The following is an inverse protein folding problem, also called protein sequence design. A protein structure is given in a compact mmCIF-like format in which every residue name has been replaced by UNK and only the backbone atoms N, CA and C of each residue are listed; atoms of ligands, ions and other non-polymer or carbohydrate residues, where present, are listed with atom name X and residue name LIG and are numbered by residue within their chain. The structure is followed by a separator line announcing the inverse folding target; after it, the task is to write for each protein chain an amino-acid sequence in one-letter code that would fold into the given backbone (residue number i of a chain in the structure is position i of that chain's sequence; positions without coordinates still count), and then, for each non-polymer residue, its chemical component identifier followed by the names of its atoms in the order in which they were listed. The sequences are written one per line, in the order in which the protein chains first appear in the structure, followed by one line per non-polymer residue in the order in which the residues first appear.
data_IF_163672588686
#
_entry.id   IF_163672588686
#
_cell.length_a   1.000
_cell.length_b   1.000
_cell.length_c   1.000
_cell.angle_alpha   90.00
_cell.angle_beta   90.00
_cell.angle_gamma   90.00
#
_symmetry.space_group_name_H-M   'P 1'
#
loop_
_entity.id
_entity.type
_entity.pdbx_description
1 polymer ?
#
# COMPACT_ATOMS: atom_id res chain seq x y z
N UNK A 1 -20.20 2.14 7.04
CA UNK A 1 -19.93 1.05 7.80
C UNK A 1 -17.94 1.28 8.22
N UNK A 2 -17.97 0.69 9.26
CA UNK A 2 -16.20 0.74 9.42
C UNK A 2 -15.99 -1.08 9.79
N UNK A 3 -14.43 -1.25 8.94
CA UNK A 3 -13.40 -2.43 9.25
C UNK A 3 -12.94 -2.23 10.38
N UNK A 4 -12.39 -2.95 11.08
CA UNK A 4 -11.49 -2.96 12.35
C UNK A 4 -10.64 -4.38 12.47
N UNK A 5 -9.28 -4.18 11.75
CA UNK A 5 -8.21 -5.20 12.02
C UNK A 5 -7.46 -5.28 12.61
N UNK A 6 -7.09 -6.56 13.40
CA UNK A 6 -6.37 -7.10 14.57
C UNK A 6 -6.24 -8.51 14.67
N UNK A 7 -4.63 -8.89 14.39
CA UNK A 7 -4.53 -10.48 14.26
C UNK A 7 -4.32 -10.71 16.23
N UNK A 8 -3.46 -9.60 16.90
CA UNK A 8 -3.78 -9.89 18.32
C UNK A 8 -4.63 -9.60 19.10
N UNK A 9 -4.78 -10.18 19.53
CA UNK A 9 -6.04 -10.10 20.94
C UNK A 9 -7.47 -10.44 20.07
N UNK A 10 -7.36 -11.42 19.46
CA UNK A 10 -8.87 -11.61 18.63
C UNK A 10 -10.18 -11.97 19.69
N UNK A 11 -11.21 -12.07 19.71
CA UNK A 11 -12.44 -12.07 20.47
C UNK A 11 -12.35 -13.76 20.85
N UNK A 12 -12.06 -13.76 22.03
CA UNK A 12 -12.54 -14.68 22.72
C UNK A 12 -13.57 -14.44 24.07
N UNK A 13 -14.61 -15.33 24.00
CA UNK A 13 -15.72 -15.13 25.33
C UNK A 13 -15.19 -15.57 26.23
N UNK A 14 -15.15 -14.93 27.16
CA UNK A 14 -15.00 -15.00 28.95
C UNK A 14 -13.53 -14.62 29.37
N UNK A 15 -12.66 -14.36 28.22
CA UNK A 15 -11.52 -13.94 28.74
C UNK A 15 -11.37 -12.02 27.94
N UNK A 16 -10.65 -11.40 28.58
CA UNK A 16 -10.72 -10.17 28.29
C UNK A 16 -9.91 -9.81 27.14
N UNK A 17 -9.97 -9.05 26.39
CA UNK A 17 -9.18 -8.70 24.88
C UNK A 17 -9.74 -8.06 24.31
N UNK A 18 -8.56 -6.89 23.32
CA UNK A 18 -8.94 -5.66 23.03
C UNK A 18 -10.55 -5.08 22.18
N UNK A 19 -11.12 -6.57 21.47
CA UNK A 19 -12.12 -6.42 20.66
C UNK A 19 -13.35 -5.55 21.73
N UNK A 20 -13.19 -6.81 22.95
CA UNK A 20 -14.51 -6.68 23.83
C UNK A 20 -14.50 -4.71 24.75
N UNK A 21 -12.94 -4.92 24.86
CA UNK A 21 -12.87 -3.60 25.42
C UNK A 21 -13.30 -2.05 24.68
N UNK A 22 -12.71 -2.40 23.06
CA UNK A 22 -12.91 -1.25 22.64
C UNK A 22 -14.45 -0.98 22.31
N UNK A 23 -15.26 -2.30 21.97
CA UNK A 23 -16.90 -2.22 21.97
C UNK A 23 -17.59 -1.57 23.12
N UNK A 24 -17.15 -2.00 24.47
CA UNK A 24 -17.28 -1.57 25.60
C UNK A 24 -17.36 -0.21 25.39
N UNK A 25 -16.13 0.43 25.12
CA UNK A 25 -15.90 1.88 24.72
C UNK A 25 -16.77 2.42 23.93
N UNK A 26 -16.98 2.15 22.60
CA UNK A 26 -17.88 2.55 21.71
C UNK A 26 -19.08 2.43 22.18
N UNK A 27 -19.60 1.95 23.13
CA UNK A 27 -21.20 1.63 23.83
C UNK A 27 -21.41 2.58 24.72
N UNK A 28 -20.61 2.69 25.27
CA UNK A 28 -20.79 3.40 26.90
C UNK A 28 -20.39 4.71 26.82
N UNK A 29 -19.31 5.38 26.15
CA UNK A 29 -18.44 6.79 25.48
C UNK A 29 -19.10 7.24 24.74
N UNK A 30 -19.76 6.04 23.48
CA UNK A 30 -20.18 7.04 22.52
C UNK A 30 -21.39 6.65 22.04
N UNK A 31 -21.96 6.11 23.10
CA UNK A 31 -23.57 5.70 22.90
C UNK A 31 -23.84 4.69 21.48
N UNK A 32 -22.69 3.95 20.74
CA UNK A 32 -23.22 3.50 19.42
C UNK A 32 -23.98 1.94 19.83
N UNK A 33 -25.45 1.70 19.38
CA UNK A 33 -25.65 0.66 20.09
C UNK A 33 -25.11 -0.93 19.66
N UNK A 34 -25.00 -1.30 21.15
CA UNK A 34 -24.33 -2.88 21.04
C UNK A 34 -24.00 -4.23 19.68
N UNK A 35 -25.68 -3.99 19.36
CA UNK A 35 -25.91 -4.61 18.14
C UNK A 35 -25.50 -4.58 16.53
N UNK A 36 -25.06 -2.96 17.06
CA UNK A 36 -24.36 -2.36 15.45
C UNK A 36 -22.77 -2.78 15.08
N UNK A 37 -22.19 -3.22 16.54
CA UNK A 37 -20.77 -3.73 16.74
C UNK A 37 -20.64 -5.05 16.68
N UNK A 38 -19.46 -5.86 15.78
CA UNK A 38 -20.34 -7.33 15.80
C UNK A 38 -18.41 -7.30 15.61
N UNK A 39 -18.27 -9.03 15.76
CA UNK A 39 -16.98 -10.03 15.62
C UNK A 39 -17.10 -10.95 14.59
N UNK A 40 -16.37 -10.79 13.17
CA UNK A 40 -17.01 -11.80 12.82
C UNK A 40 -16.66 -13.24 13.32
N UNK A 41 -16.00 -13.72 14.49
CA UNK A 41 -15.76 -15.04 15.04
C UNK A 41 -17.36 -15.22 16.05
N UNK A 42 -17.79 -14.30 16.06
CA UNK A 42 -19.40 -14.67 16.44
C UNK A 42 -20.31 -15.63 15.23
N UNK A 43 -19.54 -15.72 14.52
CA UNK A 43 -20.46 -16.26 12.79
C UNK A 43 -19.69 -17.74 12.43
N UNK A 44 -19.97 -18.77 13.63
CA UNK A 44 -19.93 -20.08 13.41
C UNK A 44 -20.07 -20.77 12.17
N UNK A 45 -21.20 -20.19 11.54
CA UNK A 45 -21.52 -20.57 10.18
C UNK A 45 -21.54 -19.72 9.27
N UNK A 46 -21.49 -20.68 7.74
CA UNK A 46 -21.35 -19.92 6.11
C UNK A 46 -23.01 -18.64 6.50
N UNK A 47 -24.14 -19.29 6.87
CA UNK A 47 -25.17 -18.45 7.06
C UNK A 47 -24.78 -17.37 8.48
N UNK A 48 -24.64 -17.68 9.20
CA UNK A 48 -24.17 -16.33 10.28
C UNK A 48 -23.58 -15.23 9.47
N UNK A 49 -22.39 -15.86 8.84
CA UNK A 49 -21.21 -15.11 8.12
C UNK A 49 -21.81 -14.40 7.00
N UNK A 50 -22.47 -14.84 6.36
CA UNK A 50 -23.63 -14.32 5.10
C UNK A 50 -24.15 -13.18 6.11
N UNK A 51 -24.79 -13.21 6.77
CA UNK A 51 -26.20 -12.07 7.67
C UNK A 51 -25.13 -11.24 8.13
N UNK A 52 -23.92 -11.67 8.51
CA UNK A 52 -23.16 -9.95 9.33
C UNK A 52 -22.22 -9.33 7.96
N UNK A 53 -22.29 -10.05 6.91
CA UNK A 53 -21.77 -9.18 5.34
C UNK A 53 -22.83 -7.84 5.08
N UNK A 54 -24.43 -9.48 4.65
CA UNK A 54 -25.56 -8.33 5.15
C UNK A 54 -25.84 -7.28 5.66
N UNK A 55 -25.24 -7.28 6.92
CA UNK A 55 -25.93 -6.15 7.95
C UNK A 55 -24.48 -5.26 7.85
N UNK A 56 -23.59 -5.55 7.04
CA UNK A 56 -22.66 -4.35 6.97
C UNK A 56 -23.19 -3.62 5.50
N UNK A 57 -23.77 -4.40 4.44
CA UNK A 57 -24.06 -3.73 2.90
C UNK A 57 -24.60 -2.86 3.33
N UNK A 58 -26.46 -3.39 4.24
CA UNK A 58 -27.20 -3.01 4.48
C UNK A 58 -27.28 -1.30 5.67
N UNK A 59 -26.06 -1.60 5.97
CA UNK A 59 -25.91 -0.74 7.42
C UNK A 59 -26.87 -0.83 8.54
N UNK A 60 -27.20 -1.91 8.73
CA UNK A 60 -27.36 -2.37 10.35
C UNK A 60 -26.07 -2.97 11.29
N UNK A 61 -25.27 -3.30 10.66
CA UNK A 61 -23.92 -3.42 11.47
C UNK A 61 -23.27 -1.77 11.08
N UNK A 62 -22.57 -1.52 12.13
CA UNK A 62 -21.60 -0.07 11.72
C UNK A 62 -20.10 -0.55 11.71
N UNK A 63 -19.72 -0.82 12.31
CA UNK A 63 -18.51 -2.13 12.92
C UNK A 63 -18.30 -3.25 13.16
N UNK A 64 -17.52 -3.79 12.25
CA UNK A 64 -17.35 -5.50 12.21
C UNK A 64 -15.68 -5.63 12.02
N UNK A 65 -15.42 -5.90 13.47
CA UNK A 65 -14.05 -6.53 13.89
C UNK A 65 -13.49 -8.00 13.60
N UNK A 66 -12.27 -8.05 12.90
CA UNK A 66 -11.99 -9.10 12.62
C UNK A 66 -10.34 -9.34 12.17
N UNK A 67 -9.81 -10.97 12.16
CA UNK A 67 -8.43 -10.87 11.70
C UNK A 67 -7.89 -11.17 10.39
N UNK A 68 -7.26 -10.76 9.49
CA UNK A 68 -7.06 -10.96 8.31
C UNK A 68 -7.29 -12.70 7.66
N UNK A 69 -6.94 -13.97 8.63
CA UNK A 69 -7.73 -15.04 7.79
C UNK A 69 -9.13 -14.95 7.88
N UNK A 70 -9.66 -13.76 9.09
CA UNK A 70 -11.30 -14.40 8.92
C UNK A 70 -12.17 -13.62 8.21
N UNK A 71 -11.23 -12.18 7.87
CA UNK A 71 -11.64 -10.87 7.15
C UNK A 71 -11.18 -10.81 5.65
N UNK A 72 -10.13 -11.34 5.70
CA UNK A 72 -9.02 -10.78 4.46
C UNK A 72 -9.24 -11.81 3.31
N UNK A 73 -10.46 -12.44 3.62
CA UNK A 73 -10.69 -13.30 2.36
C UNK A 73 -12.29 -13.57 1.95
N UNK A 74 -13.19 -13.92 1.17
CA UNK A 74 -14.31 -14.02 0.33
C UNK A 74 -15.25 -13.04 1.25
N UNK A 75 -14.39 -11.87 2.10
CA UNK A 75 -15.74 -10.73 2.33
C UNK A 75 -16.34 -9.85 1.34
N UNK A 76 -17.43 -9.30 0.97
CA UNK A 76 -17.74 -8.56 0.18
C UNK A 76 -18.94 -7.73 1.09
N UNK A 77 -18.62 -6.97 1.83
CA UNK A 77 -19.24 -6.24 2.73
C UNK A 77 -18.99 -4.55 2.64
N UNK A 78 -18.38 -4.37 1.35
CA UNK A 78 -17.36 -2.91 0.69
C UNK A 78 -18.62 -1.92 0.48
N UNK A 79 -20.21 -2.38 0.34
CA UNK A 79 -21.19 -0.92 -0.37
C UNK A 79 -21.07 0.41 0.38
N UNK A 80 -21.19 -0.39 1.71
CA UNK A 80 -21.07 1.38 2.75
C UNK A 80 -19.84 1.47 3.56
N UNK A 81 -18.69 1.26 3.31
CA UNK A 81 -17.29 1.27 4.11
C UNK A 81 -17.06 2.33 3.87
N UNK A 82 -16.78 3.42 4.60
CA UNK A 82 -16.00 4.76 4.81
C UNK A 82 -14.72 4.51 5.58
N UNK A 83 -14.18 3.56 6.10
CA UNK A 83 -12.95 3.99 6.89
C UNK A 83 -12.33 2.39 7.51
N UNK A 84 -11.23 1.75 7.30
CA UNK A 84 -10.77 0.79 7.96
C UNK A 84 -9.62 1.27 9.20
N UNK A 85 -9.84 0.71 9.88
CA UNK A 85 -8.78 0.63 10.84
C UNK A 85 -7.54 -0.57 11.40
N UNK A 86 -6.57 -0.08 11.52
CA UNK A 86 -5.60 -1.33 11.16
C UNK A 86 -5.18 -1.15 12.63
N UNK A 87 -5.16 -1.95 13.98
CA UNK A 87 -5.12 -1.84 15.19
C UNK A 87 -3.44 -2.57 15.52
N UNK A 88 -3.33 -3.29 14.51
CA UNK A 88 -1.80 -4.27 14.09
C UNK A 88 -1.46 -4.10 12.69
N UNK A 89 -0.04 -4.14 12.78
CA UNK A 89 0.21 -4.31 11.27
C UNK A 89 0.15 -5.76 11.18
N UNK A 90 -0.04 -6.08 9.96
CA UNK A 90 0.82 -7.67 9.69
C UNK A 90 1.74 -7.79 9.27
N UNK A 91 2.51 -8.89 8.56
CA UNK A 91 3.72 -9.35 8.72
C UNK A 91 4.30 -9.15 7.15
N UNK A 92 3.27 -9.26 6.30
CA UNK A 92 3.04 -9.42 5.02
C UNK A 92 3.12 -8.04 4.10
N UNK A 93 3.24 -7.58 3.46
CA UNK A 93 2.49 -6.93 2.65
C UNK A 93 0.85 -7.04 1.68
N UNK A 94 1.25 -8.58 1.33
CA UNK A 94 -0.24 -8.64 0.46
C UNK A 94 -1.77 -8.96 1.59
N UNK A 95 -1.15 -9.30 2.79
CA UNK A 95 -1.76 -9.19 3.79
C UNK A 95 -2.78 -7.64 4.22
N UNK A 96 -1.82 -6.64 4.23
CA UNK A 96 -2.28 -5.45 4.13
C UNK A 96 -2.89 -4.92 2.95
N UNK A 97 -2.69 -5.39 2.41
CA UNK A 97 -3.24 -4.89 0.44
C UNK A 97 -4.65 -5.62 0.68
N UNK A 98 -4.84 -6.82 1.27
CA UNK A 98 -5.91 -7.56 0.99
C UNK A 98 -7.04 -7.46 2.53
N UNK A 99 -6.62 -6.36 3.16
CA UNK A 99 -6.96 -5.67 4.26
C UNK A 99 -7.81 -4.40 3.80
N UNK A 100 -6.98 -4.20 3.06
CA UNK A 100 -7.24 -2.62 2.76
C UNK A 100 -8.57 -2.99 1.61
N UNK A 101 -8.22 -3.90 0.64
CA UNK A 101 -9.14 -4.16 -0.43
C UNK A 101 -10.85 -4.75 -0.05
N UNK A 102 -10.96 -4.90 1.15
CA UNK A 102 -12.20 -5.04 1.89
C UNK A 102 -13.10 -4.06 1.55
N UNK A 103 -12.17 -2.70 1.88
CA UNK A 103 -13.73 -1.56 1.87
C UNK A 103 -12.94 -0.75 0.80
N UNK A 104 -11.68 -0.67 0.02
CA UNK A 104 -11.11 -0.16 -1.36
C UNK A 104 -11.77 -0.71 -2.30
N UNK A 105 -13.26 -0.85 -2.66
CA UNK A 105 -13.26 -1.76 -3.54
C UNK A 105 -14.60 -1.37 -4.65
N UNK A 106 -14.71 -1.52 -6.02
CA UNK A 106 -15.94 -1.33 -6.24
C UNK A 106 -16.66 -1.58 -6.22
N UNK A 107 -17.98 -1.01 -6.48
CA UNK A 107 -19.38 -1.04 -5.64
C UNK A 107 -19.85 -0.59 -3.99
N UNK A 108 -18.19 0.45 -3.79
CA UNK A 108 -18.75 1.10 -2.28
C UNK A 108 -19.61 2.31 -2.98
N UNK A 109 -20.77 2.36 -2.73
CA UNK A 109 -21.81 3.22 -2.69
C UNK A 109 -21.89 4.03 -2.18
N UNK A 110 -21.49 4.16 -0.84
CA UNK A 110 -21.26 5.25 -0.04
C UNK A 110 -19.64 6.05 -0.03
N UNK A 111 -18.93 5.11 -0.36
CA UNK A 111 -17.50 6.00 -0.77
C UNK A 111 -18.15 6.70 -1.94
N UNK A 112 -18.37 6.03 -3.01
CA UNK A 112 -18.75 7.30 -4.37
C UNK A 112 -19.53 8.19 -4.25
N UNK A 113 -21.03 8.56 -3.49
CA UNK A 113 -21.65 9.25 -3.49
C UNK A 113 -21.77 10.48 -2.11
N UNK A 114 -20.46 10.15 -1.30
CA UNK A 114 -21.30 10.71 0.10
C UNK A 114 -19.42 11.20 0.90
N UNK A 115 -18.61 10.54 -0.02
CA UNK A 115 -17.30 10.06 0.79
C UNK A 115 -16.00 10.47 -0.60
N UNK A 116 -16.43 11.72 -1.39
CA UNK A 116 -15.41 11.37 -2.49
C UNK A 116 -14.78 10.42 -3.28
N UNK A 117 -15.56 9.31 -3.18
CA UNK A 117 -14.98 8.53 -3.36
C UNK A 117 -13.69 8.05 -2.95
N UNK A 118 -13.61 8.06 -1.29
CA UNK A 118 -13.25 7.85 -0.64
C UNK A 118 -12.57 6.42 -0.03
N UNK A 119 -11.67 6.29 0.98
CA UNK A 119 -12.09 5.34 2.01
C UNK A 119 -10.74 5.90 3.24
N UNK A 120 -11.07 6.13 4.10
CA UNK A 120 -9.86 6.32 5.25
C UNK A 120 -9.60 4.87 5.66
N UNK A 121 -8.00 4.76 5.43
CA UNK A 121 -7.22 4.05 5.90
C UNK A 121 -6.68 4.82 7.15
N UNK A 122 -6.80 4.21 8.15
CA UNK A 122 -6.34 4.46 9.65
C UNK A 122 -5.67 3.13 10.08
N UNK A 123 -3.99 3.52 10.46
CA UNK A 123 -3.38 2.73 10.96
C UNK A 123 -2.98 3.06 12.40
N UNK A 124 -2.92 2.33 13.26
CA UNK A 124 -2.85 2.55 15.12
C UNK A 124 -1.31 1.97 14.99
N UNK A 125 -0.37 2.98 15.46
CA UNK A 125 1.09 2.67 16.09
C UNK A 125 1.23 3.56 17.46
N UNK A 126 1.84 2.50 17.92
CA UNK A 126 2.47 3.18 19.09
C UNK A 126 4.10 3.15 18.80
N UNK A 127 4.44 5.14 19.12
CA UNK A 127 5.85 5.54 19.40
C UNK A 127 7.10 4.61 19.38
N UNK A 128 8.44 4.30 19.11
CA UNK A 128 9.52 3.70 19.75
C UNK A 128 8.82 2.26 20.37
N UNK A 129 7.83 1.53 19.65
CA UNK A 129 7.40 -0.21 19.90
C UNK A 129 7.80 -1.21 18.82
N UNK A 130 7.07 -2.51 18.98
CA UNK A 130 6.88 -2.77 17.82
C UNK A 130 6.67 -2.67 16.81
N UNK A 131 5.59 -1.99 16.60
CA UNK A 131 4.84 -1.40 15.70
C UNK A 131 6.05 -0.77 14.54
N UNK A 132 6.80 0.16 15.49
CA UNK A 132 7.72 0.73 14.39
C UNK A 132 8.12 -0.19 13.46
N UNK A 133 9.02 -1.55 14.00
CA UNK A 133 9.68 -2.55 13.84
C UNK A 133 9.17 -2.81 12.55
N UNK A 134 7.92 -3.51 12.82
CA UNK A 134 6.77 -3.92 11.81
C UNK A 134 6.44 -3.08 10.83
N UNK A 135 6.73 -1.59 11.13
CA UNK A 135 6.64 -1.32 8.95
C UNK A 135 7.55 -0.99 9.15
N UNK A 136 9.44 -0.71 9.25
CA UNK A 136 10.12 -0.92 8.94
C UNK A 136 9.78 -1.97 7.87
N UNK A 137 9.66 -3.34 8.63
CA UNK A 137 10.27 -4.33 7.77
C UNK A 137 9.30 -4.46 6.75
N UNK A 138 7.45 -4.34 6.88
CA UNK A 138 6.98 -4.62 6.02
C UNK A 138 7.23 -2.96 4.65
N UNK A 139 7.62 -2.27 5.14
CA UNK A 139 8.69 -1.24 4.04
C UNK A 139 9.37 -1.67 3.02
N UNK A 140 10.76 -2.73 3.87
CA UNK A 140 11.68 -3.27 2.68
C UNK A 140 11.07 -4.38 2.37
N UNK A 141 10.29 -5.42 2.35
CA UNK A 141 9.20 -6.29 1.87
C UNK A 141 8.55 -5.96 0.51
N UNK A 142 7.95 -4.52 0.47
CA UNK A 142 7.62 -4.05 -0.06
C UNK A 142 8.19 -3.49 -1.73
N UNK A 143 9.31 -3.04 -0.93
CA UNK A 143 10.59 -2.20 -1.80
C UNK A 143 11.23 -3.63 -2.44
N UNK A 144 11.42 -4.53 -1.66
CA UNK A 144 11.98 -6.03 -2.40
C UNK A 144 11.07 -6.12 -3.40
N UNK A 145 9.65 -6.11 -3.59
CA UNK A 145 8.39 -6.76 -4.45
C UNK A 145 8.57 -6.27 -5.64
N UNK A 146 8.43 -4.47 -5.36
CA UNK A 146 8.65 -3.51 -6.33
C UNK A 146 9.68 -3.78 -7.84
N UNK A 147 10.90 -4.01 -6.67
CA UNK A 147 12.04 -4.16 -7.43
C UNK A 147 12.01 -5.23 -8.40
N UNK A 148 11.55 -6.59 -8.05
CA UNK A 148 11.37 -7.81 -8.55
C UNK A 148 10.47 -7.53 -9.47
N UNK A 149 9.35 -6.56 -9.61
CA UNK A 149 8.21 -6.30 -10.76
C UNK A 149 8.67 -5.71 -11.58
N UNK A 150 9.40 -5.00 -11.07
CA UNK A 150 9.78 -3.77 -12.54
C UNK A 150 10.89 -4.39 -12.64
N UNK A 151 11.69 -5.12 -12.62
CA UNK A 151 12.82 -6.05 -13.13
C UNK A 151 13.93 -4.74 -13.21
N UNK A 152 14.35 -4.24 -11.92
CA UNK A 152 15.10 -3.18 -11.78
C UNK A 152 16.18 -4.27 -10.44
N UNK A 153 16.52 -4.89 -10.44
CA UNK A 153 17.41 -5.91 -9.93
C UNK A 153 18.74 -5.72 -9.92
N UNK A 154 19.23 -5.08 -10.84
CA UNK A 154 20.58 -4.44 -11.27
C UNK A 154 21.59 -4.22 -10.73
N UNK A 155 20.98 -3.41 -9.06
CA UNK A 155 21.56 -3.01 -8.23
C UNK A 155 21.36 -4.02 -7.08
N UNK A 156 22.55 -4.73 -6.04
CA UNK A 156 21.97 -4.98 -4.94
C UNK A 156 21.77 -3.81 -3.88
N UNK A 157 21.48 -2.66 -3.99
CA UNK A 157 21.34 -1.55 -3.09
C UNK A 157 19.37 -1.69 -3.40
N UNK A 158 18.92 -2.16 -2.05
CA UNK A 158 17.59 -1.79 -2.25
C UNK A 158 17.47 -0.48 -2.07
N UNK A 159 16.38 0.35 -3.34
CA UNK A 159 16.20 1.96 -3.59
C UNK A 159 15.08 2.23 -2.55
N UNK A 160 15.34 2.57 -1.18
CA UNK A 160 14.34 2.60 -0.68
C UNK A 160 13.59 4.51 -1.46
N UNK A 161 14.06 5.06 -2.23
CA UNK A 161 13.75 6.44 -2.61
C UNK A 161 12.54 6.01 -4.23
N UNK A 162 12.39 5.17 -4.18
CA UNK A 162 11.25 4.85 -5.79
C UNK A 162 9.95 4.81 -5.72
N UNK A 163 9.57 5.39 -4.44
CA UNK A 163 7.79 5.10 -4.23
C UNK A 163 6.84 6.96 -5.23
N UNK A 164 6.43 6.19 -5.71
CA UNK A 164 5.11 7.22 -6.57
C UNK A 164 4.93 8.40 -6.22
N UNK A 165 5.65 9.33 -6.89
CA UNK A 165 5.59 11.07 -6.29
C UNK A 165 3.99 11.34 -6.12
N UNK A 166 3.23 10.68 -6.61
CA UNK A 166 1.50 10.88 -6.63
C UNK A 166 0.69 10.77 -5.64
N UNK A 167 1.04 9.53 -4.94
CA UNK A 167 0.64 8.75 -3.61
C UNK A 167 0.57 9.52 -2.41
N UNK A 168 1.17 10.42 -2.16
CA UNK A 168 1.09 11.27 -0.52
C UNK A 168 2.01 10.90 0.07
N UNK A 169 2.62 11.06 1.21
CA UNK A 169 3.21 10.49 2.32
C UNK A 169 3.88 9.25 2.23
N UNK A 170 5.20 9.35 1.60
CA UNK A 170 5.61 7.48 1.62
C UNK A 170 6.05 6.59 2.95
N UNK A 171 5.89 6.00 2.92
CA UNK A 171 6.16 4.67 3.84
C UNK A 171 7.20 5.18 4.86
N UNK A 172 8.32 5.36 4.48
CA UNK A 172 9.48 5.70 5.13
C UNK A 172 9.48 7.44 5.85
N UNK A 173 8.45 8.26 5.39
CA UNK A 173 7.93 9.40 6.02
C UNK A 173 7.05 8.70 7.50
N UNK A 174 6.07 7.88 6.99
CA UNK A 174 5.75 7.21 7.99
C UNK A 174 6.05 6.71 9.25
N UNK A 175 7.48 6.15 9.14
CA UNK A 175 8.16 5.59 9.62
C UNK A 175 8.53 6.69 10.77
N UNK A 176 9.17 7.54 10.25
CA UNK A 176 9.92 8.86 10.69
C UNK A 176 9.11 9.56 12.02
N UNK A 177 7.33 9.36 11.48
CA UNK A 177 6.77 10.32 12.10
C UNK A 177 6.16 9.29 13.49
N UNK A 178 6.12 8.20 13.13
CA UNK A 178 6.13 7.14 14.08
C UNK A 178 6.84 6.66 15.22
N UNK A 179 8.77 7.05 14.85
CA UNK A 179 9.86 6.85 15.56
C UNK A 179 9.43 8.28 16.33
N UNK A 180 8.81 9.59 16.18
CA UNK A 180 9.10 10.66 17.10
C UNK A 180 10.43 11.26 16.64
N UNK A 181 11.01 11.16 15.56
CA UNK A 181 12.83 11.49 15.63
C UNK A 181 12.38 11.95 14.32
N UNK A 182 12.63 13.84 14.51
CA UNK A 182 12.96 14.33 13.06
C UNK A 182 13.91 14.21 12.19
N UNK A 183 14.46 13.76 12.71
CA UNK A 183 16.10 13.43 11.92
C UNK A 183 15.48 11.89 10.75
N UNK A 184 14.86 11.59 11.25
CA UNK A 184 14.52 9.85 10.17
C UNK A 184 13.88 11.04 9.48
N UNK A 185 12.60 11.46 9.69
CA UNK A 185 11.91 12.34 8.42
C UNK A 185 12.81 12.62 7.13
N UNK A 186 13.59 14.27 7.38
CA UNK A 186 14.63 14.71 6.94
C UNK A 186 15.46 13.94 6.30
N UNK A 187 16.20 12.97 6.77
CA UNK A 187 16.88 11.34 5.91
C UNK A 187 16.22 11.20 4.42
N UNK A 188 14.54 10.69 5.03
CA UNK A 188 13.91 9.89 4.25
C UNK A 188 13.32 11.02 3.23
N UNK A 189 13.67 12.09 3.20
CA UNK A 189 12.83 13.22 2.48
C UNK A 189 14.53 13.48 1.49
N UNK A 190 15.23 13.47 2.20
CA UNK A 190 16.48 13.39 1.10
C UNK A 190 16.80 12.09 0.30
N UNK A 191 16.84 11.19 1.36
CA UNK A 191 16.74 9.79 0.01
C UNK A 191 15.97 9.65 -1.14
N UNK A 192 14.55 10.56 -1.08
CA UNK A 192 13.41 10.25 -1.79
C UNK A 192 14.43 11.29 -2.95
N UNK A 193 14.77 12.47 -2.73
CA UNK A 193 14.80 13.80 -3.41
C UNK A 193 16.52 12.90 -4.45
N UNK A 194 17.90 12.08 -3.39
CA UNK A 194 18.65 11.34 -4.45
C UNK A 194 18.39 10.27 -5.13
N UNK A 195 17.30 9.83 -4.50
CA UNK A 195 16.38 8.47 -6.04
C UNK A 195 16.10 9.10 -7.35
N UNK A 196 15.08 10.58 -7.26
CA UNK A 196 15.01 11.53 -8.08
C UNK A 196 16.02 12.11 -9.07
N UNK A 197 17.11 11.95 -8.39
CA UNK A 197 18.26 12.59 -9.34
C UNK A 197 18.81 11.84 -9.88
N UNK A 198 19.34 10.60 -9.04
CA UNK A 198 19.79 9.39 -9.50
C UNK A 198 18.98 8.73 -10.65
N UNK A 199 17.85 8.73 -10.61
CA UNK A 199 16.87 8.24 -12.02
C UNK A 199 17.39 9.36 -13.00
N UNK A 200 17.24 10.72 -12.62
CA UNK A 200 17.59 11.53 -14.15
C UNK A 200 18.29 11.50 -14.51
N UNK A 201 19.54 11.35 -13.64
CA UNK A 201 21.00 10.92 -14.16
C UNK A 201 20.90 9.27 -14.93
N UNK A 202 20.51 8.32 -14.80
CA UNK A 202 20.76 7.39 -15.16
C UNK A 202 19.63 7.52 -16.82
N UNK A 203 18.79 8.33 -16.80
CA UNK A 203 18.07 8.59 -17.77
C UNK A 203 18.80 9.35 -18.78
N UNK A 204 20.11 10.06 -18.45
CA UNK A 204 20.80 11.42 -18.80
C UNK A 204 21.71 10.97 -19.73
N UNK A 205 22.26 9.35 -18.80
CA UNK A 205 23.44 8.57 -19.25
C UNK A 205 22.91 7.53 -20.58
N UNK A 206 21.68 7.30 -20.42
CA UNK A 206 21.02 6.31 -21.38
C UNK A 206 20.56 7.06 -22.67
N UNK A 207 20.34 8.37 -22.60
CA UNK A 207 19.81 8.96 -24.02
C UNK A 207 21.64 9.76 -24.15
N UNK A 208 22.00 9.88 -23.53
CA UNK A 208 24.03 10.43 -24.43
C UNK A 208 24.29 9.34 -24.99
N UNK A 209 23.85 7.52 -24.10
CA UNK A 209 24.74 6.46 -25.26
C UNK A 209 23.62 6.22 -26.64
N UNK A 210 22.63 6.49 -26.29
CA UNK A 210 21.72 6.23 -27.41
C UNK A 210 22.24 7.02 -28.62
N UNK A 211 22.31 8.46 -28.03
CA UNK A 211 22.66 9.62 -29.33
C UNK A 211 23.69 9.55 -29.84
N UNK A 212 25.22 9.18 -29.45
CA UNK A 212 26.15 8.33 -29.82
C UNK A 212 26.32 7.46 -30.73
N UNK A 213 25.77 6.27 -30.18
CA UNK A 213 25.44 5.15 -30.92
C UNK A 213 24.60 5.51 -32.28
N UNK A 214 23.79 6.36 -32.30
CA UNK A 214 23.02 6.92 -33.52
C UNK A 214 23.90 7.90 -34.20
N UNK A 215 25.08 8.60 -33.64
CA UNK A 215 25.80 9.21 -34.31
C UNK A 215 26.76 8.49 -34.96
N UNK A 216 27.53 7.30 -34.18
CA UNK A 216 28.48 6.42 -35.12
C UNK A 216 27.48 5.65 -36.44
N UNK A 217 26.39 5.55 -36.05
CA UNK A 217 25.75 4.56 -37.16
C UNK A 217 25.75 5.69 -38.66
N UNK A 218 25.47 6.98 -38.09
CA UNK A 218 25.07 8.00 -39.43
C UNK A 218 26.54 8.13 -39.92
N UNK A 219 27.34 8.29 -39.18
CA UNK A 219 28.88 8.10 -39.47
C UNK A 219 29.35 7.17 -40.47
N UNK A 220 29.13 5.53 -40.14
CA UNK A 220 29.21 4.68 -41.04
C UNK A 220 28.49 4.34 -42.07
N UNK A 221 27.17 4.98 -42.10
CA UNK A 221 26.42 5.09 -43.04
C UNK A 221 26.65 6.31 -44.56
N UNK A 222 27.33 7.37 -44.21
CA UNK A 222 27.96 8.61 -44.90
C UNK A 222 28.85 8.12 -45.27
N UNK A 223 29.83 7.65 -44.44
CA UNK A 223 31.41 7.30 -45.35
C UNK A 223 31.11 6.24 -46.19
N UNK A 224 30.17 5.01 -45.99
CA UNK A 224 29.92 4.24 -47.13
C UNK A 224 29.48 4.79 -48.31
N UNK A 225 28.70 5.49 -47.80
CA UNK A 225 27.75 6.19 -49.26
C UNK A 225 28.98 7.13 -49.88
N UNK A 226 30.08 7.56 -49.34
CA UNK A 226 30.86 8.14 -50.37
C UNK A 226 32.00 6.97 -50.82
N UNK A 227 32.06 6.15 -50.38
CA UNK A 227 33.00 4.85 -50.81
C UNK A 227 32.17 4.51 -52.34
N UNK A 228 30.43 4.38 -52.50
CA UNK A 228 29.76 4.14 -53.33
C UNK A 228 29.96 4.68 -53.96
N UNK A 229 29.70 6.37 -54.08
CA UNK A 229 29.95 7.62 -54.45
C UNK A 229 31.08 7.11 -55.71
N UNK A 230 32.82 7.35 -55.04
CA UNK A 230 33.71 7.30 -55.58
C UNK A 230 34.33 5.96 -56.73
N UNK A 231 33.60 4.89 -56.30
CA UNK A 231 33.13 3.61 -57.42
C UNK A 231 32.63 3.97 -58.29
N UNK A 232 30.95 4.29 -58.55
CA UNK A 232 30.72 4.61 -59.76
C UNK A 232 31.15 5.92 -60.32
N UNK A 233 31.99 6.87 -59.65
CA UNK A 233 32.80 8.07 -60.77
C UNK A 233 34.25 7.14 -61.27
N UNK A 234 34.83 6.11 -60.62
CA UNK A 234 36.31 5.78 -61.28
C UNK A 234 35.31 4.58 -62.74
N UNK A 235 33.96 4.39 -62.64
CA UNK A 235 33.45 3.19 -63.84
C UNK A 235 32.76 4.22 -64.97
N UNK A 236 33.04 5.33 -65.30
CA UNK A 236 32.62 6.48 -66.14
C UNK A 236 34.09 6.77 -66.54
#
# INVERSE_FOLDING_TARGET
TQFVFSDLGTYKPGEWNPYSEIKRKLVEDHGIPAQEIRFIQEAKTDKARKTLIAGMNEGSIRVLFGSTSMLGTGVNAQKRAVAIHHLDTPWRPSDLEQRDGRAVRKGNEVAKFHADNKVDVIIYAVEKSLDSYKFNLLHNKQLFIEQLKNNRMGSRTIDEGSMDEKSGMNFSEYVAILSGNTDLLEKAKLEKKIAGLDSERQAFIRSKSSSRSRLDEVMRTVDGNKELIARFRSEE
#
